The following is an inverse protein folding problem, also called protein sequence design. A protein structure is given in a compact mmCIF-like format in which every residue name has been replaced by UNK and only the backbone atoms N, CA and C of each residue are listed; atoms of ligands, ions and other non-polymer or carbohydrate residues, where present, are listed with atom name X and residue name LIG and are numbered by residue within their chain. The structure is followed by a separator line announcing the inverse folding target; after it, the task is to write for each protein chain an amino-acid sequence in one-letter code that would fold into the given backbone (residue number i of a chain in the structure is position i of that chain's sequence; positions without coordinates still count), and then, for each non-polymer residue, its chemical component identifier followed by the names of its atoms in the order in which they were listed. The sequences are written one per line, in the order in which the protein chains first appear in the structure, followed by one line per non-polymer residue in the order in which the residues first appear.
data_IF_689776572074
#
_entry.id   IF_689776572074
#
_cell.length_a   1.000
_cell.length_b   1.000
_cell.length_c   1.000
_cell.angle_alpha   90.00
_cell.angle_beta   90.00
_cell.angle_gamma   90.00
#
_symmetry.space_group_name_H-M   'P 1'
#
loop_
_entity.id
_entity.type
_entity.pdbx_description
1 polymer ?
#
# COMPACT_ATOMS: atom_id res chain seq x y z
N UNK A 1 1.56 -10.96 16.64
CA UNK A 1 2.63 -10.49 17.31
C UNK A 1 1.87 -9.81 17.57
N UNK A 2 2.63 -9.33 19.03
CA UNK A 2 1.52 -8.50 20.05
C UNK A 2 2.68 -7.16 20.07
N UNK A 3 1.82 -5.79 20.54
CA UNK A 3 2.46 -4.56 20.69
C UNK A 3 3.46 -4.58 21.58
N UNK A 4 3.51 -5.56 22.64
CA UNK A 4 4.08 -5.23 23.82
C UNK A 4 5.42 -6.17 23.35
N UNK A 5 5.65 -6.61 22.10
CA UNK A 5 7.23 -7.09 21.58
C UNK A 5 7.66 -6.56 20.55
N UNK A 6 7.93 -5.08 20.94
CA UNK A 6 8.50 -3.84 19.67
C UNK A 6 9.96 -3.70 21.04
N UNK A 7 11.08 -3.69 20.48
CA UNK A 7 12.08 -3.59 21.27
C UNK A 7 11.93 -1.90 21.67
N UNK A 8 12.61 -1.41 22.49
CA UNK A 8 12.68 0.08 22.85
C UNK A 8 13.63 0.80 22.73
N UNK A 9 14.34 0.06 21.33
CA UNK A 9 15.04 0.70 20.72
C UNK A 9 14.82 0.12 19.34
N UNK A 10 14.27 1.43 18.60
CA UNK A 10 13.99 1.01 16.83
C UNK A 10 15.49 1.59 16.21
N UNK A 11 16.59 1.11 15.72
CA UNK A 11 17.49 1.58 15.17
C UNK A 11 17.21 1.86 13.55
N UNK A 12 15.14 1.06 13.15
CA UNK A 12 14.46 1.25 12.59
C UNK A 12 13.56 0.17 12.30
N UNK A 13 12.43 0.52 12.05
CA UNK A 13 11.47 -0.34 11.20
C UNK A 13 10.94 -0.42 10.08
N UNK A 14 10.99 -1.89 9.29
CA UNK A 14 10.37 -1.83 8.27
C UNK A 14 9.30 -2.40 8.01
N UNK A 15 8.30 -2.20 7.18
CA UNK A 15 7.43 -3.38 6.89
C UNK A 15 7.20 -3.33 5.04
N UNK A 16 7.36 -4.83 4.63
CA UNK A 16 7.43 -4.74 3.39
C UNK A 16 6.01 -5.38 2.87
N UNK A 17 5.40 -4.52 1.80
CA UNK A 17 4.26 -5.27 1.19
C UNK A 17 4.33 -6.77 0.93
N UNK A 18 2.73 -7.30 1.03
CA UNK A 18 3.11 -9.04 0.05
C UNK A 18 2.97 -8.57 -1.16
N UNK A 19 3.34 -9.74 -1.71
CA UNK A 19 3.69 -10.11 -3.19
C UNK A 19 1.99 -9.10 -4.06
N UNK A 20 1.86 -8.78 -4.97
CA UNK A 20 0.75 -8.04 -5.83
C UNK A 20 0.00 -6.65 -4.82
N UNK A 21 0.38 -7.03 -3.60
CA UNK A 21 0.19 -5.54 -2.52
C UNK A 21 1.10 -4.05 -3.03
N UNK A 22 0.62 -3.13 -2.49
CA UNK A 22 1.00 -1.87 -2.42
C UNK A 22 1.05 -1.06 -1.24
N UNK A 23 1.89 -0.67 -0.80
CA UNK A 23 1.48 0.15 0.59
C UNK A 23 0.88 1.57 0.13
N UNK A 24 -0.18 2.05 0.38
CA UNK A 24 -0.81 3.46 -0.10
C UNK A 24 -0.90 4.34 1.40
N UNK A 25 -0.49 3.63 2.21
CA UNK A 25 -0.53 4.84 3.39
C UNK A 25 0.17 4.42 4.97
N UNK A 26 0.64 4.64 5.44
CA UNK A 26 1.64 4.80 6.66
C UNK A 26 0.98 5.93 7.70
N UNK A 27 0.67 5.43 9.00
CA UNK A 27 0.30 6.61 9.94
C UNK A 27 0.64 6.25 11.26
N UNK A 28 1.41 6.75 12.40
CA UNK A 28 1.87 6.83 13.56
C UNK A 28 2.01 7.84 14.83
N UNK A 29 1.75 7.86 15.74
CA UNK A 29 2.00 8.42 16.98
C UNK A 29 3.64 8.73 17.51
N UNK A 30 4.01 9.58 16.99
CA UNK A 30 5.45 9.90 17.42
C UNK A 30 4.85 10.29 19.51
N UNK A 31 5.23 9.75 20.49
CA UNK A 31 5.40 9.75 21.87
C UNK A 31 6.55 9.82 22.10
N UNK A 32 7.58 9.84 21.40
CA UNK A 32 9.00 9.91 22.04
C UNK A 32 9.23 10.98 22.79
N UNK A 33 8.18 12.63 22.74
CA UNK A 33 8.43 13.43 23.49
C UNK A 33 9.65 14.49 23.37
N UNK A 34 10.52 14.09 22.57
CA UNK A 34 11.69 14.77 22.08
C UNK A 34 12.27 14.53 21.30
N UNK A 35 12.17 13.30 20.44
CA UNK A 35 12.71 12.53 19.49
C UNK A 35 12.00 12.79 18.18
N UNK A 36 12.71 13.02 17.25
CA UNK A 36 11.68 13.00 15.40
C UNK A 36 11.72 11.64 15.00
N UNK A 37 11.09 11.40 14.02
CA UNK A 37 10.56 10.25 13.53
C UNK A 37 11.03 10.42 11.93
N UNK A 38 11.71 9.89 11.73
CA UNK A 38 11.47 10.09 10.05
C UNK A 38 10.83 8.26 9.48
N UNK A 39 9.86 8.91 8.42
CA UNK A 39 8.67 7.72 7.67
C UNK A 39 9.66 8.11 6.21
N UNK A 40 9.15 6.69 5.56
CA UNK A 40 9.97 6.83 4.24
C UNK A 40 8.74 5.63 3.48
N UNK A 41 8.25 6.19 2.22
CA UNK A 41 7.88 5.00 1.03
C UNK A 41 9.04 4.87 0.56
N UNK A 42 9.51 3.46 -0.25
CA UNK A 42 10.19 2.96 -1.43
C UNK A 42 9.66 2.32 -2.09
N UNK A 43 9.82 2.30 -3.68
CA UNK A 43 10.03 1.63 -4.47
C UNK A 43 10.43 0.03 -4.52
N UNK A 44 10.04 -0.61 -5.37
CA UNK A 44 10.72 -2.35 -5.36
C UNK A 44 12.26 -2.00 -5.84
N UNK A 45 12.68 -0.60 -5.81
CA UNK A 45 14.11 -0.50 -6.35
C UNK A 45 14.80 -0.19 -4.93
N UNK A 46 14.29 -0.19 -3.73
CA UNK A 46 15.05 0.85 -2.55
C UNK A 46 15.24 2.15 -2.85
N UNK A 47 14.38 2.77 -3.67
CA UNK A 47 14.51 4.19 -3.75
C UNK A 47 13.42 4.70 -2.97
N UNK A 48 13.64 5.76 -2.72
CA UNK A 48 12.63 7.06 -1.23
C UNK A 48 11.74 7.85 -2.57
N UNK A 49 10.35 7.20 -2.39
CA UNK A 49 9.36 7.87 -3.50
C UNK A 49 8.71 9.24 -2.75
N UNK A 50 8.68 8.58 -1.45
CA UNK A 50 8.39 9.92 -0.64
C UNK A 50 9.05 9.82 0.84
N UNK A 51 9.09 10.47 1.83
CA UNK A 51 8.96 10.91 2.75
C UNK A 51 8.84 12.02 3.83
N UNK A 52 8.60 11.69 5.51
CA UNK A 52 8.24 13.01 6.28
C UNK A 52 9.43 12.57 7.63
N UNK A 53 9.24 13.90 8.05
CA UNK A 53 9.63 14.00 9.51
C UNK A 53 8.79 14.32 10.89
N UNK A 54 8.22 13.35 11.65
CA UNK A 54 7.24 14.02 12.65
C UNK A 54 8.33 13.86 13.96
N UNK A 55 7.99 15.40 14.09
CA UNK A 55 9.11 16.37 15.72
C UNK A 55 7.80 16.12 16.57
N UNK A 56 8.21 15.28 17.25
CA UNK A 56 7.22 15.69 18.81
C UNK A 56 8.17 16.73 19.65
N UNK A 57 7.05 17.74 20.73
CA UNK A 57 7.23 18.17 21.91
C UNK A 57 7.57 17.58 23.24
N UNK A 58 8.58 18.21 23.82
CA UNK A 58 8.20 17.47 25.29
C UNK A 58 6.89 17.75 25.84
N UNK A 59 6.62 15.98 26.04
CA UNK A 59 5.38 15.87 26.59
C UNK A 59 3.78 16.23 25.89
N UNK A 60 4.36 15.83 24.66
CA UNK A 60 3.29 15.66 23.59
C UNK A 60 3.25 14.68 23.03
N UNK A 61 2.26 14.31 22.26
CA UNK A 61 2.60 13.10 21.08
C UNK A 61 1.26 14.09 19.85
N UNK A 62 2.46 13.53 18.72
CA UNK A 62 1.76 13.71 17.51
C UNK A 62 1.44 13.23 16.33
N UNK A 63 0.41 12.53 16.03
CA UNK A 63 -0.03 11.90 14.68
C UNK A 63 0.83 12.39 13.63
N UNK A 64 0.86 11.59 12.72
CA UNK A 64 1.40 11.72 11.20
C UNK A 64 2.07 10.39 10.16
N UNK A 65 2.01 11.22 9.05
CA UNK A 65 2.08 9.80 8.63
C UNK A 65 2.24 10.12 6.80
N UNK A 66 2.29 9.38 5.75
CA UNK A 66 2.58 9.30 4.57
C UNK A 66 1.32 8.71 3.85
N UNK A 67 0.36 9.42 2.87
CA UNK A 67 -0.58 8.90 2.07
C UNK A 67 0.02 9.27 0.29
N UNK A 68 0.33 8.07 -0.75
CA UNK A 68 0.77 8.15 -1.53
C UNK A 68 -0.39 7.23 -2.57
N UNK A 69 -0.43 7.55 -3.57
CA UNK A 69 -1.22 7.35 -4.67
C UNK A 69 -0.60 6.49 -5.77
N UNK A 70 0.41 6.30 -5.60
CA UNK A 70 1.34 5.17 -6.47
C UNK A 70 1.52 4.22 -5.72
N UNK A 71 1.94 3.85 -4.34
CA UNK A 71 1.97 3.11 -3.52
C UNK A 71 3.42 2.56 -3.59
N UNK A 72 3.80 1.63 -2.50
CA UNK A 72 5.46 1.42 -2.13
C UNK A 72 5.44 0.38 -2.01
N UNK A 73 6.78 -0.58 -2.38
CA UNK A 73 6.67 -1.79 -2.15
C UNK A 73 6.87 -2.14 -0.50
N UNK A 74 7.90 -1.35 0.10
CA UNK A 74 8.48 -0.86 1.78
C UNK A 74 7.94 0.25 2.09
N UNK A 75 7.49 0.02 3.76
CA UNK A 75 7.88 1.57 4.43
C UNK A 75 8.42 1.33 5.52
N UNK A 76 9.28 2.37 6.13
CA UNK A 76 10.65 2.37 7.43
C UNK A 76 10.21 3.38 7.81
N UNK A 77 9.83 3.85 9.06
CA UNK A 77 10.02 4.36 10.35
C UNK A 77 11.60 4.09 11.27
N UNK A 78 11.97 5.31 11.17
CA UNK A 78 13.64 5.53 12.16
C UNK A 78 13.79 6.81 12.80
N UNK A 79 14.13 6.52 13.68
CA UNK A 79 14.69 7.67 14.65
C UNK A 79 15.49 8.56 14.05
N UNK A 80 15.14 9.93 13.93
CA UNK A 80 16.61 10.77 13.62
C UNK A 80 16.45 11.70 14.60
N UNK A 81 17.90 12.90 14.56
CA UNK A 81 18.10 13.21 15.78
C UNK A 81 18.71 12.80 16.54
N UNK A 82 19.73 13.94 16.97
CA UNK A 82 21.04 13.75 18.63
C UNK A 82 20.16 13.61 20.00
N UNK A 83 18.95 13.14 19.81
CA UNK A 83 18.51 13.51 21.23
C UNK A 83 18.50 11.25 21.43
N UNK A 84 17.57 11.37 22.84
CA UNK A 84 18.42 10.43 23.59
C UNK A 84 18.65 8.55 22.91
N UNK A 85 18.38 8.62 21.69
CA UNK A 85 17.39 7.44 20.58
C UNK A 85 16.46 6.53 21.15
N UNK A 86 15.25 7.23 22.23
CA UNK A 86 14.54 6.86 22.74
C UNK A 86 13.16 6.53 22.34
N UNK A 87 12.82 5.93 20.94
CA UNK A 87 11.84 6.58 19.92
C UNK A 87 11.12 5.53 20.94
N UNK A 88 9.55 5.81 21.09
CA UNK A 88 8.17 5.73 21.04
C UNK A 88 7.49 5.76 20.58
N UNK A 89 6.69 4.94 19.68
CA UNK A 89 5.55 4.81 18.76
C UNK A 89 4.48 4.02 19.65
N UNK A 90 2.95 4.85 19.04
CA UNK A 90 1.92 3.95 19.03
C UNK A 90 0.93 4.09 18.22
N UNK A 91 -0.10 3.51 17.90
CA UNK A 91 -1.18 3.05 17.59
C UNK A 91 -0.63 3.02 15.92
N UNK A 92 0.45 2.16 14.82
CA UNK A 92 0.90 2.16 14.14
C UNK A 92 -0.22 1.81 13.16
N UNK A 93 -0.60 2.68 12.27
CA UNK A 93 -1.47 2.10 11.06
C UNK A 93 -1.00 1.89 9.89
N UNK A 94 -1.36 0.89 8.53
CA UNK A 94 -0.85 0.79 7.38
C UNK A 94 -1.90 0.89 7.28
N UNK A 95 -2.03 0.83 5.88
CA UNK A 95 -3.01 0.40 4.28
C UNK A 95 -2.30 0.46 2.94
N UNK A 96 -2.72 -1.11 2.67
CA UNK A 96 -2.28 -1.90 1.36
C UNK A 96 -3.30 -1.73 0.80
N UNK A 97 -3.50 -1.78 -0.53
CA UNK A 97 -4.04 -2.12 -1.78
C UNK A 97 -3.85 -2.95 -2.51
N UNK A 98 -4.17 -4.07 -2.82
CA UNK A 98 -3.86 -5.59 -3.25
C UNK A 98 -4.06 -4.73 -5.22
N UNK A 99 -3.24 -4.21 -5.50
CA UNK A 99 -2.33 -4.14 -7.07
C UNK A 99 -3.70 -4.90 -7.70
N UNK A 100 -4.52 -5.18 -8.00
CA UNK A 100 -5.34 -6.12 -8.81
C UNK A 100 -5.43 -5.78 -10.21
N UNK A 101 -4.25 -5.53 -11.09
CA UNK A 101 -4.14 -5.66 -12.33
C UNK A 101 -5.76 -5.69 -12.80
N UNK A 102 -6.29 -4.96 -13.27
CA UNK A 102 -7.93 -5.16 -13.68
C UNK A 102 -7.67 -6.57 -14.66
N UNK A 103 -8.69 -7.41 -14.28
CA UNK A 103 -8.13 -8.83 -15.36
C UNK A 103 -9.00 -8.78 -16.12
N UNK A 104 -8.90 -7.89 -17.54
CA UNK A 104 -9.73 -7.96 -18.53
C UNK A 104 -10.52 -8.96 -18.55
N UNK A 105 -12.07 -8.63 -18.40
CA UNK A 105 -13.09 -9.73 -18.52
C UNK A 105 -12.99 -10.32 -20.07
N UNK A 106 -12.87 -11.43 -20.15
CA UNK A 106 -12.47 -12.17 -21.40
C UNK A 106 -13.51 -11.34 -22.43
N UNK A 107 -12.61 -11.02 -23.23
CA UNK A 107 -13.49 -9.80 -24.57
C UNK A 107 -15.02 -10.31 -24.63
N UNK A 108 -15.76 -10.00 -24.36
CA UNK A 108 -17.42 -9.72 -24.52
C UNK A 108 -17.65 -9.53 -25.84
N UNK A 109 -16.42 -9.00 -26.90
CA UNK A 109 -16.75 -9.13 -28.31
C UNK A 109 -16.70 -10.70 -28.80
N UNK A 110 -15.96 -11.64 -28.18
CA UNK A 110 -16.05 -13.14 -28.70
C UNK A 110 -17.69 -13.69 -28.04
N UNK A 111 -18.04 -13.27 -26.98
CA UNK A 111 -19.19 -14.27 -26.85
C UNK A 111 -20.27 -13.46 -27.85
N UNK A 112 -20.03 -12.04 -28.30
CA UNK A 112 -21.12 -11.62 -29.02
C UNK A 112 -20.88 -12.05 -30.42
N UNK A 113 -19.90 -12.07 -31.06
CA UNK A 113 -19.41 -13.13 -32.16
C UNK A 113 -20.18 -14.07 -32.08
N UNK A 114 -19.70 -15.43 -31.42
CA UNK A 114 -20.54 -17.05 -31.41
C UNK A 114 -21.95 -16.46 -31.06
N UNK A 115 -22.41 -15.59 -30.58
CA UNK A 115 -24.14 -15.31 -30.45
C UNK A 115 -24.30 -15.17 -31.75
N UNK A 116 -23.97 -14.25 -32.57
CA UNK A 116 -24.28 -13.66 -33.92
C UNK A 116 -24.07 -14.74 -34.81
N UNK A 117 -23.16 -15.44 -34.78
CA UNK A 117 -22.69 -16.17 -36.01
C UNK A 117 -23.59 -17.65 -35.65
N UNK A 118 -24.04 -18.21 -34.56
CA UNK A 118 -25.14 -19.19 -34.41
C UNK A 118 -26.29 -19.11 -34.92
N UNK A 119 -26.75 -17.42 -34.39
CA UNK A 119 -27.96 -17.21 -34.99
C UNK A 119 -28.51 -16.31 -36.73
N UNK A 120 -26.92 -16.11 -37.14
CA UNK A 120 -27.28 -16.22 -38.76
C UNK A 120 -27.39 -17.58 -39.57
N UNK A 121 -26.44 -18.63 -38.81
CA UNK A 121 -26.47 -19.73 -39.60
C UNK A 121 -27.56 -20.50 -39.10
N UNK A 122 -28.49 -20.44 -38.08
CA UNK A 122 -29.93 -21.03 -37.81
C UNK A 122 -30.66 -20.34 -38.37
N UNK A 123 -30.52 -19.06 -39.49
CA UNK A 123 -31.48 -18.33 -40.39
C UNK A 123 -31.20 -18.67 -41.19
N UNK A 124 -29.82 -19.02 -42.02
CA UNK A 124 -29.73 -19.35 -43.39
C UNK A 124 -30.03 -20.99 -43.32
N UNK A 125 -29.94 -21.47 -42.70
CA UNK A 125 -30.18 -23.25 -42.62
C UNK A 125 -32.09 -23.70 -43.27
N UNK A 126 -32.71 -22.55 -42.19
CA UNK A 126 -34.45 -22.36 -42.50
C UNK A 126 -34.94 -21.78 -43.39
N UNK A 127 -34.06 -20.97 -44.32
CA UNK A 127 -34.13 -20.13 -45.53
C UNK A 127 -34.09 -21.11 -46.92
N UNK A 128 -33.53 -21.83 -46.59
CA UNK A 128 -32.96 -22.65 -48.23
C UNK A 128 -34.27 -24.13 -48.40
N UNK A 129 -35.02 -23.75 -47.67
CA UNK A 129 -36.26 -25.06 -47.83
C UNK A 129 -37.26 -24.11 -48.28
N UNK A 130 -37.46 -23.84 -49.91
CA UNK A 130 -38.66 -23.21 -50.55
C UNK A 130 -38.01 -24.09 -52.16
#
# INVERSE_FOLDING_TARGET
MSLKDLPSQLDGFSITASSGELITGLGVWNASGDDELFLAFYDEFDVIIESTIISASRNQAIFGGIVNNQGASRVEISGTGNANRWIAIDNLQIYSNSSTTSVSEPSTALALLVYFGLVGLYKFRKGVGK
#
